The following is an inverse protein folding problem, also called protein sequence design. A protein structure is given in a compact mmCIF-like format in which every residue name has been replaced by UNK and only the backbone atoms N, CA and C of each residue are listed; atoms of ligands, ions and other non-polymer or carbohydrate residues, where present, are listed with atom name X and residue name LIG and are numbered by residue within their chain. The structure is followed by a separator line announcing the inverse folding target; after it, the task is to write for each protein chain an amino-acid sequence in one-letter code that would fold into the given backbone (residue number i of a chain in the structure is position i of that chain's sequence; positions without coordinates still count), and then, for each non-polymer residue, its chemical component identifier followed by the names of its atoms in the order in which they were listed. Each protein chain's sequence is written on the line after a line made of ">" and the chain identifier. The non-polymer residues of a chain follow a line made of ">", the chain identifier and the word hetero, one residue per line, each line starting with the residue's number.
data_IF_884789980895
#
_entry.id   IF_884789980895
#
_cell.length_a   1.000
_cell.length_b   1.000
_cell.length_c   1.000
_cell.angle_alpha   90.00
_cell.angle_beta   90.00
_cell.angle_gamma   90.00
#
_symmetry.space_group_name_H-M   'P 1'
#
loop_
_entity.id
_entity.type
_entity.pdbx_description
1 polymer ?
#
# COMPACT_ATOMS: atom_id res chain seq x y z
N UNK A 1 6.44 -6.87 12.30
CA UNK A 1 7.63 -7.38 11.15
C UNK A 1 8.89 -6.75 10.95
N UNK A 2 10.00 -7.02 10.80
CA UNK A 2 11.44 -6.57 11.10
C UNK A 2 11.80 -6.24 9.82
N UNK A 3 12.09 -5.02 9.37
CA UNK A 3 12.23 -4.07 8.12
C UNK A 3 12.99 -3.05 8.83
N UNK A 4 13.80 -2.63 7.51
CA UNK A 4 14.74 -1.56 7.59
C UNK A 4 13.92 -0.50 7.08
N UNK A 5 12.87 -0.33 6.39
CA UNK A 5 11.99 0.67 5.87
C UNK A 5 11.54 1.07 7.08
N UNK A 6 11.07 2.48 7.07
CA UNK A 6 11.14 3.09 8.49
C UNK A 6 9.41 3.51 8.76
N UNK A 7 9.00 4.06 7.64
CA UNK A 7 7.44 4.21 7.41
C UNK A 7 6.96 2.84 7.44
N UNK A 8 5.83 2.92 8.66
CA UNK A 8 5.07 2.02 8.26
C UNK A 8 3.38 2.45 8.98
N UNK A 9 2.74 2.46 8.29
CA UNK A 9 1.15 2.93 8.62
C UNK A 9 0.38 1.88 8.13
N UNK A 10 -0.45 1.60 8.98
CA UNK A 10 -1.67 1.24 9.30
C UNK A 10 -2.67 1.36 8.25
N UNK A 11 -3.55 1.20 7.85
CA UNK A 11 -4.55 1.01 7.41
C UNK A 11 -5.75 -0.09 6.87
N UNK A 12 -7.11 0.25 6.40
CA UNK A 12 -7.78 -0.42 5.34
C UNK A 12 -8.06 -0.83 4.37
N UNK A 13 -7.81 -1.85 3.38
CA UNK A 13 -8.02 -1.77 1.60
C UNK A 13 -9.50 -0.96 1.84
N UNK A 14 -9.61 -0.03 0.60
CA UNK A 14 -10.99 0.17 0.76
C UNK A 14 -10.98 -0.21 -1.05
N UNK A 15 -9.99 -0.32 -2.24
CA UNK A 15 -10.96 -0.31 -3.32
C UNK A 15 -9.34 -1.46 -4.06
N UNK A 16 -9.72 -2.34 -5.07
CA UNK A 16 -8.54 -3.03 -5.65
C UNK A 16 -8.59 -2.92 -7.17
N UNK A 17 -7.67 -2.07 -7.82
CA UNK A 17 -7.92 -2.70 -8.99
C UNK A 17 -6.82 -3.01 -10.10
N UNK A 18 -7.22 -4.51 -10.85
CA UNK A 18 -6.01 -5.45 -11.05
C UNK A 18 -6.20 -5.03 -12.42
N UNK A 19 -4.81 -4.73 -13.32
CA UNK A 19 -4.92 -5.06 -14.30
C UNK A 19 -3.71 -6.44 -15.35
N UNK A 20 -3.56 -6.06 -15.74
CA UNK A 20 -2.45 -7.68 -16.59
C UNK A 20 -1.25 -7.98 -15.59
N UNK A 21 -0.71 -7.16 -14.92
CA UNK A 21 0.56 -7.86 -14.51
C UNK A 21 0.37 -6.59 -13.05
N UNK A 22 -0.14 -5.90 -13.22
CA UNK A 22 0.40 -4.98 -12.19
C UNK A 22 -1.32 -4.41 -11.24
N UNK A 23 -1.08 -4.49 -9.67
CA UNK A 23 -2.70 -4.13 -9.08
C UNK A 23 -2.46 -2.48 -8.24
N UNK A 24 -3.74 -1.57 -8.58
CA UNK A 24 -3.73 -0.54 -7.70
C UNK A 24 -4.84 -1.34 -6.73
N UNK A 25 -3.73 -0.72 -5.69
CA UNK A 25 -4.21 -1.23 -3.93
C UNK A 25 -4.89 0.22 -3.42
N UNK A 26 -5.85 0.70 -3.04
CA UNK A 26 -6.20 1.74 -2.49
C UNK A 26 -6.34 1.76 -0.67
N UNK A 27 -5.68 2.17 0.07
CA UNK A 27 -5.54 1.84 1.22
C UNK A 27 -6.24 3.13 2.11
N UNK A 28 -7.02 2.97 2.82
CA UNK A 28 -7.76 4.12 4.09
C UNK A 28 -7.14 3.90 5.35
N UNK A 29 -6.37 5.17 5.32
CA UNK A 29 -5.33 5.83 7.05
C UNK A 29 -5.59 6.42 7.60
N UNK A 30 -7.28 6.63 8.17
CA UNK A 30 -7.72 7.34 8.59
C UNK A 30 -8.14 8.93 8.26
N UNK A 31 -8.57 8.68 7.36
CA UNK A 31 -9.44 10.09 6.46
C UNK A 31 -8.37 10.39 5.56
N UNK A 32 -7.46 9.26 4.99
CA UNK A 32 -6.72 10.15 3.85
C UNK A 32 -6.58 8.73 3.29
N UNK A 33 -6.13 8.98 2.01
CA UNK A 33 -5.78 7.66 1.51
C UNK A 33 -4.10 7.31 0.55
N UNK A 34 -3.57 6.48 1.13
CA UNK A 34 -2.28 5.72 0.55
C UNK A 34 -2.27 4.93 -1.00
N UNK A 35 -1.82 5.09 -2.01
CA UNK A 35 -2.32 3.83 -2.98
C UNK A 35 -0.98 3.30 -3.15
N UNK A 36 -0.80 2.02 -3.41
CA UNK A 36 -0.29 1.03 -3.30
C UNK A 36 0.08 0.63 -5.32
N UNK A 37 1.09 0.44 -6.03
CA UNK A 37 1.15 -0.23 -7.09
C UNK A 37 1.95 -1.64 -6.83
N UNK A 38 1.38 -2.74 -6.92
CA UNK A 38 2.44 -3.95 -6.84
C UNK A 38 1.73 -4.83 -7.69
N UNK A 39 2.35 -5.96 -7.74
CA UNK A 39 2.23 -7.07 -8.74
C UNK A 39 0.56 -7.84 -8.64
N UNK A 40 -0.78 -8.06 -9.45
CA UNK A 40 -1.21 -8.80 -9.12
C UNK A 40 -1.33 -10.57 -8.45
N UNK A 41 0.32 -10.76 -8.61
CA UNK A 41 0.60 -12.05 -8.28
C UNK A 41 0.91 -11.65 -6.53
N UNK A 42 1.30 -10.48 -6.16
CA UNK A 42 1.48 -10.13 -4.62
C UNK A 42 0.28 -10.07 -3.73
N UNK A 43 -0.58 -9.54 -4.77
CA UNK A 43 -2.19 -9.40 -3.83
C UNK A 43 -2.34 -10.70 -3.57
N UNK A 44 -2.92 -11.29 -4.74
CA UNK A 44 -3.04 -12.81 -4.64
C UNK A 44 -2.51 -13.82 -3.58
N UNK A 45 -1.15 -13.97 -3.65
CA UNK A 45 -0.41 -14.25 -2.46
C UNK A 45 -0.44 -14.18 -1.31
N UNK A 46 -0.55 -12.34 -0.71
CA UNK A 46 -0.67 -12.12 0.49
C UNK A 46 -2.25 -12.28 0.75
N UNK A 47 -2.88 -12.74 -0.22
CA UNK A 47 -4.35 -12.73 0.19
C UNK A 47 -4.91 -10.88 0.74
N UNK A 48 -4.44 -10.36 -0.21
CA UNK A 48 -5.33 -8.71 0.28
C UNK A 48 -6.31 -8.76 -0.42
N UNK A 49 -7.52 -8.07 0.28
CA UNK A 49 -9.02 -8.00 -0.59
C UNK A 49 -9.45 -6.57 0.10
N UNK A 50 -10.39 -5.80 -0.52
CA UNK A 50 -11.24 -4.96 -0.17
C UNK A 50 -11.69 -5.33 1.33
N UNK A 51 -11.29 -4.63 2.44
CA UNK A 51 -11.73 -4.86 3.93
C UNK A 51 -10.93 -5.34 4.57
N UNK A 52 -9.63 -5.28 4.05
CA UNK A 52 -8.18 -5.79 4.89
C UNK A 52 -7.58 -4.91 5.17
N UNK A 53 -7.00 -5.80 6.79
CA UNK A 53 -6.11 -5.00 7.46
C UNK A 53 -4.57 -4.93 7.02
N UNK A 54 -3.79 -3.74 6.89
CA UNK A 54 -2.74 -3.80 6.30
C UNK A 54 -1.94 -3.10 6.44
N UNK A 55 -0.59 -3.32 6.28
CA UNK A 55 0.66 -1.88 6.50
C UNK A 55 1.16 -1.12 5.13
N UNK A 56 1.19 -0.09 4.92
CA UNK A 56 1.66 0.66 4.18
C UNK A 56 3.26 0.43 4.56
N UNK A 57 4.41 -0.07 3.50
CA UNK A 57 5.56 0.22 3.98
C UNK A 57 6.31 0.96 2.94
N UNK A 58 7.03 1.82 3.02
CA UNK A 58 7.43 3.04 2.37
C UNK A 58 9.20 3.15 3.16
N UNK A 59 10.01 2.74 2.16
CA UNK A 59 11.62 3.10 2.62
C UNK A 59 12.04 4.64 2.53
N UNK A 60 12.50 4.41 3.79
CA UNK A 60 12.48 5.88 4.22
C UNK A 60 13.57 7.15 2.98
N UNK A 61 14.27 6.70 2.51
CA UNK A 61 14.98 7.44 1.61
C UNK A 61 14.54 7.32 -0.01
N UNK A 62 12.68 6.80 -0.21
CA UNK A 62 12.20 7.14 -1.32
C UNK A 62 10.84 8.01 -0.69
N UNK A 63 10.96 9.05 0.39
CA UNK A 63 10.14 10.20 0.34
C UNK A 63 10.58 11.27 -0.12
N UNK A 64 10.05 12.36 -0.71
CA UNK A 64 10.67 13.18 -1.39
C UNK A 64 9.77 14.37 -0.54
N UNK A 65 10.80 15.63 -0.42
CA UNK A 65 9.74 16.72 -0.31
C UNK A 65 9.58 18.34 -0.95
N UNK A 66 8.83 18.30 -1.02
CA UNK A 66 8.72 20.13 -2.16
C UNK A 66 8.16 20.88 -1.14
N UNK A 67 8.66 22.18 -1.28
CA UNK A 67 8.00 23.57 -1.09
C UNK A 67 7.43 24.68 -2.38
N UNK A 68 6.65 25.50 -1.80
CA UNK A 68 6.12 26.37 -2.58
C UNK A 68 6.82 27.58 -3.07
#
# INVERSE_FOLDING_TARGET
>A
MRLSARNQIKGRVTAIKEGAVEAQVTVDIGGQSIVSVITVDSVKNLGIAVGSEVVAVIKADSVMLGVD
#
